data_IF_667091360295
#
_entry.id   IF_667091360295
#
_cell.length_a   1.000
_cell.length_b   1.000
_cell.length_c   1.000
_cell.angle_alpha   90.00
_cell.angle_beta   90.00
_cell.angle_gamma   90.00
#
_symmetry.space_group_name_H-M   'P 1'
#
loop_
_entity.id
_entity.type
_entity.pdbx_description
1 polymer ?
#
# COMPACT_ATOMS: atom_id res chain seq x y z
N UNK A 1 27.27 36.59 15.64
CA UNK A 1 25.63 37.45 14.60
C UNK A 1 24.68 36.03 14.73
N UNK A 2 23.23 36.10 14.70
CA UNK A 2 22.55 35.40 14.99
C UNK A 2 22.47 34.07 13.79
N UNK A 3 22.36 32.76 14.60
CA UNK A 3 22.08 31.48 13.64
C UNK A 3 20.91 31.28 14.19
N UNK A 4 19.61 31.24 12.97
CA UNK A 4 19.28 30.26 12.79
C UNK A 4 17.78 30.67 11.76
N UNK A 5 17.37 30.41 11.00
CA UNK A 5 16.31 30.24 9.68
C UNK A 5 15.74 28.96 10.67
N UNK A 6 14.47 29.22 10.40
CA UNK A 6 13.54 28.53 11.31
C UNK A 6 12.02 28.39 10.91
N UNK A 7 12.34 27.85 9.36
CA UNK A 7 11.26 27.54 8.10
C UNK A 7 11.18 26.32 7.55
N UNK A 8 12.34 25.42 7.65
CA UNK A 8 12.49 24.35 6.79
C UNK A 8 11.84 23.07 7.15
N UNK A 9 10.96 23.29 8.19
CA UNK A 9 10.53 22.38 9.08
C UNK A 9 8.88 21.74 8.32
N UNK A 10 7.62 22.51 7.67
CA UNK A 10 6.96 21.99 6.74
C UNK A 10 7.50 21.00 5.50
N UNK A 11 8.37 21.71 4.88
CA UNK A 11 8.72 20.92 3.95
C UNK A 11 9.10 19.14 4.45
N UNK A 12 10.14 19.09 5.72
CA UNK A 12 10.30 18.24 5.85
C UNK A 12 9.19 17.32 5.84
N UNK A 13 8.41 18.02 6.69
CA UNK A 13 7.15 17.04 7.22
C UNK A 13 6.02 16.37 6.03
N UNK A 14 6.12 17.14 4.57
CA UNK A 14 5.87 16.59 3.41
C UNK A 14 6.45 15.83 2.92
N UNK A 15 8.26 15.93 2.70
CA UNK A 15 8.83 14.79 2.38
C UNK A 15 8.47 13.64 3.15
N UNK A 16 8.68 13.16 4.29
CA UNK A 16 8.47 12.44 5.44
C UNK A 16 7.16 11.33 5.02
N UNK A 17 5.99 12.53 5.30
CA UNK A 17 4.13 11.98 4.94
C UNK A 17 4.54 11.30 3.32
N UNK A 18 4.86 11.79 2.15
CA UNK A 18 4.76 11.00 1.21
C UNK A 18 6.22 9.95 1.06
N UNK A 19 7.20 9.81 1.65
CA UNK A 19 7.86 8.79 2.35
C UNK A 19 6.49 7.64 2.76
N UNK A 20 6.24 7.92 3.76
CA UNK A 20 5.67 7.20 4.66
C UNK A 20 4.45 6.58 3.52
N UNK A 21 3.54 7.05 3.12
CA UNK A 21 2.77 6.55 2.01
C UNK A 21 3.30 5.73 0.90
N UNK A 22 4.27 6.29 0.42
CA UNK A 22 5.36 5.27 -0.42
C UNK A 22 5.57 4.14 -0.13
N UNK A 23 5.84 4.08 1.21
CA UNK A 23 5.90 2.88 2.18
C UNK A 23 4.93 1.93 2.17
N UNK A 24 4.00 2.69 2.27
CA UNK A 24 2.72 1.83 2.93
C UNK A 24 1.96 1.10 1.28
N UNK A 25 2.77 1.64 0.07
CA UNK A 25 1.85 1.16 -1.40
C UNK A 25 2.06 -0.56 -1.36
N UNK A 26 3.45 -0.96 -1.58
CA UNK A 26 3.31 -2.52 -1.31
C UNK A 26 2.50 -3.06 -0.33
N UNK A 27 2.30 -2.69 0.84
CA UNK A 27 1.48 -3.36 1.62
C UNK A 27 0.14 -3.27 1.04
N UNK A 28 -0.95 -2.06 0.58
CA UNK A 28 -2.04 -2.20 0.23
C UNK A 28 -1.78 -2.99 -0.84
N UNK A 29 -1.10 -3.18 -1.76
CA UNK A 29 -1.03 -3.49 -2.70
C UNK A 29 -1.23 -5.38 -2.50
N UNK A 30 -0.47 -6.04 -1.61
CA UNK A 30 -0.73 -7.29 -0.87
C UNK A 30 -2.14 -7.64 -0.56
N UNK A 31 -2.59 -6.44 0.13
CA UNK A 31 -3.88 -6.66 1.08
C UNK A 31 -4.92 -7.00 -0.08
N UNK A 32 -4.73 -5.74 -1.40
CA UNK A 32 -5.92 -5.91 -2.34
C UNK A 32 -5.63 -7.15 -3.03
N UNK A 33 -4.09 -7.71 -3.36
CA UNK A 33 -3.99 -8.79 -3.93
C UNK A 33 -4.60 -9.90 -3.06
N UNK A 34 -4.19 -10.43 -1.67
CA UNK A 34 -4.73 -11.50 -0.99
C UNK A 34 -6.59 -11.42 -1.13
N UNK A 35 -7.40 -10.59 -1.35
CA UNK A 35 -8.59 -10.46 -1.83
C UNK A 35 -8.84 -10.47 -2.95
N UNK A 36 -8.37 -10.81 -4.08
CA UNK A 36 -8.66 -11.42 -5.19
C UNK A 36 -8.39 -12.90 -5.61
N UNK A 37 -9.40 -13.08 -6.71
CA UNK A 37 -8.94 -14.29 -7.64
C UNK A 37 -7.89 -14.63 -8.10
N UNK A 38 -7.11 -15.55 -7.98
CA UNK A 38 -6.18 -16.33 -9.11
C UNK A 38 -5.83 -15.71 -10.22
N UNK A 39 -6.74 -15.90 -11.12
CA UNK A 39 -7.29 -15.02 -12.11
C UNK A 39 -6.88 -13.58 -12.40
N UNK A 40 -7.77 -12.91 -11.46
CA UNK A 40 -7.58 -11.45 -11.46
C UNK A 40 -5.71 -10.93 -10.59
N UNK A 41 -5.39 -11.51 -10.25
CA UNK A 41 -4.20 -11.53 -9.08
C UNK A 41 -2.79 -11.86 -10.68
N UNK A 42 -2.88 -12.88 -11.51
CA UNK A 42 -2.03 -13.35 -12.45
C UNK A 42 -2.40 -12.64 -13.68
N UNK A 43 -3.29 -11.32 -13.80
CA UNK A 43 -3.90 -11.09 -14.91
C UNK A 43 -2.87 -9.88 -15.73
N UNK A 44 -2.80 -9.59 -17.12
CA UNK A 44 -2.05 -8.53 -17.29
C UNK A 44 -3.28 -7.61 -18.32
N UNK A 45 -3.42 -6.72 -18.28
CA UNK A 45 -3.25 -5.24 -17.19
C UNK A 45 -3.53 -5.98 -15.73
N UNK A 46 -2.51 -5.57 -14.63
CA UNK A 46 -2.97 -5.77 -13.39
C UNK A 46 -4.35 -5.18 -12.75
N UNK A 47 -5.46 -5.66 -12.82
CA UNK A 47 -6.53 -5.89 -11.26
C UNK A 47 -5.73 -5.04 -10.10
N UNK A 48 -6.17 -3.87 -10.17
CA UNK A 48 -5.81 -3.32 -8.87
C UNK A 48 -6.99 -3.06 -7.95
N UNK A 49 -8.50 -3.35 -8.00
CA UNK A 49 -9.11 -3.64 -6.95
C UNK A 49 -10.07 -4.52 -7.59
N UNK A 50 -9.98 -5.79 -6.98
CA UNK A 50 -10.66 -7.14 -6.85
C UNK A 50 -12.20 -6.84 -6.98
N UNK A 51 -13.24 -7.37 -8.35
CA UNK A 51 -14.50 -7.15 -8.44
C UNK A 51 -15.24 -7.93 -7.33
N UNK A 52 -14.66 -8.70 -6.58
CA UNK A 52 -15.50 -9.62 -5.66
C UNK A 52 -14.21 -10.11 -5.22
N UNK A 53 -14.76 -9.87 -3.36
CA UNK A 53 -13.80 -9.99 -2.11
C UNK A 53 -13.96 -11.36 -2.04
N UNK A 54 -12.46 -11.59 -2.01
CA UNK A 54 -12.19 -13.65 -1.91
C UNK A 54 -11.62 -13.63 -0.23
N UNK A 55 -13.01 -13.34 0.93
CA UNK A 55 -12.64 -13.38 2.60
C UNK A 55 -11.97 -15.03 2.36
N UNK A 56 -12.67 -16.00 1.51
CA UNK A 56 -12.49 -17.94 1.80
C UNK A 56 -10.89 -17.98 1.35
N UNK A 57 -10.01 -17.18 0.45
CA UNK A 57 -8.05 -17.48 0.64
C UNK A 57 -7.71 -17.08 2.09
N UNK A 58 -8.54 -16.21 3.23
CA UNK A 58 -7.93 -16.59 4.78
C UNK A 58 -8.13 -17.78 5.56
N UNK A 59 -9.77 -18.36 5.26
CA UNK A 59 -9.96 -19.67 5.84
C UNK A 59 -9.49 -20.46 4.88
N UNK A 60 -8.96 -20.86 3.84
CA UNK A 60 -8.45 -21.79 3.01
C UNK A 60 -7.23 -21.73 3.64
N UNK A 61 -6.28 -20.79 3.45
CA UNK A 61 -5.12 -21.12 3.72
C UNK A 61 -4.33 -21.20 5.34
N UNK A 62 -5.82 -20.66 6.27
CA UNK A 62 -5.64 -21.47 7.60
C UNK A 62 -6.41 -23.24 8.12
N UNK A 63 -6.95 -23.53 6.99
CA UNK A 63 -6.95 -24.82 6.96
C UNK A 63 -5.67 -26.05 6.40
N UNK A 64 -4.82 -25.46 5.48
CA UNK A 64 -3.98 -26.22 5.51
C UNK A 64 -2.60 -26.29 6.40
#
# INVERSE_FOLDING_TARGET
MSVKSKSSKPIIHIVLIIGAISMLTPFIWMLLTSLKTLTEATKIPPVIFPKILQWSNYTEVMRL
#
